data_IF_293625619317
#
_entry.id   IF_293625619317
#
_cell.length_a   1.000
_cell.length_b   1.000
_cell.length_c   1.000
_cell.angle_alpha   90.00
_cell.angle_beta   90.00
_cell.angle_gamma   90.00
#
_symmetry.space_group_name_H-M   'P 1'
#
loop_
_entity.id
_entity.type
_entity.pdbx_description
1 polymer ?
#
# COMPACT_ATOMS: atom_id res chain seq x y z
N UNK A 1 81.40 20.58 14.28
CA UNK A 1 82.42 21.05 13.19
C UNK A 1 83.79 19.53 13.65
N UNK A 2 83.20 18.25 13.46
CA UNK A 2 83.04 17.60 11.87
C UNK A 2 83.54 16.25 12.26
N UNK A 3 82.10 15.28 11.52
CA UNK A 3 82.71 14.14 10.92
C UNK A 3 81.09 14.23 10.23
N UNK A 4 80.96 14.11 8.50
CA UNK A 4 80.94 14.12 7.65
C UNK A 4 80.52 12.74 7.14
N UNK A 5 79.19 12.11 6.21
CA UNK A 5 79.52 11.77 5.51
C UNK A 5 80.03 10.26 5.48
N UNK A 6 78.67 8.97 6.39
CA UNK A 6 78.47 7.74 5.29
C UNK A 6 77.46 7.41 6.12
N UNK A 7 76.50 7.58 5.68
CA UNK A 7 75.51 6.64 5.29
C UNK A 7 74.29 7.21 4.70
N UNK A 8 74.45 7.21 3.48
CA UNK A 8 73.65 7.49 2.40
C UNK A 8 72.68 6.22 2.19
N UNK A 9 71.63 6.21 1.98
CA UNK A 9 70.19 4.87 1.70
C UNK A 9 69.58 4.94 3.10
N UNK A 10 68.34 5.22 3.04
CA UNK A 10 67.09 4.53 3.48
C UNK A 10 66.40 5.63 4.62
N UNK A 11 65.56 6.59 4.21
CA UNK A 11 65.13 6.87 5.04
C UNK A 11 63.52 8.12 4.09
N UNK A 12 63.33 7.30 2.25
CA UNK A 12 62.63 7.57 1.79
C UNK A 12 61.14 6.61 1.58
N UNK A 13 60.10 7.41 2.44
CA UNK A 13 58.60 6.80 2.05
C UNK A 13 58.06 6.19 3.78
N UNK A 14 57.36 7.59 4.17
CA UNK A 14 56.09 6.83 4.99
C UNK A 14 56.37 8.09 5.67
N UNK A 15 55.15 8.86 5.63
CA UNK A 15 53.76 8.51 5.85
C UNK A 15 52.98 10.12 5.49
N UNK A 16 51.73 10.12 4.35
CA UNK A 16 51.25 10.38 3.68
C UNK A 16 49.56 10.40 4.42
N UNK A 17 48.56 11.19 4.75
CA UNK A 17 48.03 11.33 5.82
C UNK A 17 46.92 10.20 5.56
N UNK A 18 46.69 9.44 7.10
CA UNK A 18 45.37 8.93 7.09
C UNK A 18 44.19 9.24 8.12
N UNK A 19 43.39 9.91 7.18
CA UNK A 19 42.06 10.67 7.60
C UNK A 19 41.65 9.90 8.91
N UNK A 20 41.31 10.53 9.92
CA UNK A 20 40.82 10.22 11.13
C UNK A 20 39.19 10.52 11.03
N UNK A 21 38.83 8.77 10.31
CA UNK A 21 37.60 8.42 10.32
C UNK A 21 36.76 8.23 11.49
N UNK A 22 36.29 9.48 11.98
CA UNK A 22 35.42 9.55 12.81
C UNK A 22 34.19 8.75 12.41
N UNK A 23 34.31 7.81 13.09
CA UNK A 23 33.17 6.73 13.40
C UNK A 23 32.19 7.32 14.25
N UNK A 24 30.93 8.12 13.43
CA UNK A 24 29.53 8.95 14.15
C UNK A 24 29.33 7.37 14.89
N UNK A 25 28.40 7.63 15.86
CA UNK A 25 27.48 6.38 16.58
C UNK A 25 26.95 5.71 15.41
N UNK A 26 27.13 4.70 15.55
CA UNK A 26 26.70 3.40 14.41
C UNK A 26 25.12 3.02 14.82
N UNK A 27 24.08 4.09 14.56
CA UNK A 27 22.28 3.43 14.42
C UNK A 27 22.73 2.06 14.13
N UNK A 28 21.86 1.51 14.99
CA UNK A 28 21.86 -0.33 14.61
C UNK A 28 21.34 -0.52 13.67
N UNK A 29 21.23 -0.77 12.39
CA UNK A 29 20.92 -1.07 10.95
C UNK A 29 19.91 -2.05 11.44
N UNK A 30 18.93 -1.96 11.93
CA UNK A 30 17.52 -2.70 12.23
C UNK A 30 17.13 -3.16 10.97
N UNK A 31 16.92 -4.44 10.55
CA UNK A 31 16.36 -5.04 9.77
C UNK A 31 15.24 -4.80 9.10
N UNK A 32 14.72 -4.72 8.17
CA UNK A 32 12.88 -4.83 7.59
C UNK A 32 12.49 -5.84 8.67
N UNK A 33 11.18 -5.69 8.81
CA UNK A 33 9.64 -6.78 8.87
C UNK A 33 9.51 -6.93 10.78
N UNK A 34 9.03 -8.08 11.45
CA UNK A 34 8.96 -7.82 12.69
C UNK A 34 9.60 -8.94 12.94
N UNK A 35 9.84 -9.64 14.22
CA UNK A 35 10.10 -11.02 14.38
C UNK A 35 8.67 -11.92 14.91
N UNK A 36 8.63 -12.70 14.03
CA UNK A 36 7.08 -13.81 14.22
C UNK A 36 7.21 -14.06 15.72
N UNK A 37 5.62 -13.68 16.31
CA UNK A 37 5.42 -14.77 18.04
C UNK A 37 6.32 -15.88 18.16
N UNK A 38 6.93 -16.24 19.01
CA UNK A 38 7.05 -17.29 19.56
C UNK A 38 6.29 -17.96 19.65
N UNK A 39 6.68 -19.58 18.62
CA UNK A 39 5.02 -20.69 18.52
C UNK A 39 5.58 -21.42 19.52
N UNK A 40 5.05 -22.06 20.95
CA UNK A 40 5.52 -23.14 21.94
C UNK A 40 5.34 -23.77 21.25
N UNK A 41 6.86 -24.46 20.37
CA UNK A 41 6.70 -25.75 19.75
C UNK A 41 7.60 -26.59 21.02
N UNK A 42 6.81 -26.76 22.29
CA UNK A 42 8.03 -27.51 22.72
C UNK A 42 8.03 -28.73 23.21
N UNK A 43 9.34 -29.19 22.94
CA UNK A 43 9.59 -30.66 22.79
C UNK A 43 10.47 -30.15 23.96
N UNK A 44 9.96 -31.08 24.71
CA UNK A 44 10.59 -30.96 26.49
C UNK A 44 12.04 -31.76 26.62
N UNK A 45 12.71 -32.26 25.41
CA UNK A 45 13.88 -32.55 25.65
C UNK A 45 15.14 -31.97 25.16
N UNK A 46 14.62 -30.68 24.74
CA UNK A 46 16.14 -30.06 24.08
C UNK A 46 15.80 -28.89 24.10
N UNK A 47 15.90 -27.68 25.57
CA UNK A 47 16.60 -26.94 26.16
C UNK A 47 17.40 -26.64 26.45
N UNK A 48 18.46 -26.62 25.41
CA UNK A 48 19.94 -25.77 25.88
C UNK A 48 19.48 -24.55 25.00
N UNK A 49 19.86 -23.61 25.81
CA UNK A 49 18.96 -21.79 25.43
C UNK A 49 20.08 -21.54 24.27
N UNK A 50 20.02 -22.02 22.90
CA UNK A 50 21.15 -21.74 22.02
C UNK A 50 21.10 -20.60 21.78
N UNK A 51 22.28 -19.80 21.69
CA UNK A 51 22.81 -18.33 21.81
C UNK A 51 23.35 -18.19 19.97
N UNK A 52 22.70 -17.82 19.27
CA UNK A 52 22.75 -17.64 17.94
C UNK A 52 23.30 -16.05 17.37
N UNK A 53 22.39 -15.36 18.11
CA UNK A 53 22.54 -13.58 17.74
C UNK A 53 22.31 -12.80 19.10
N UNK A 54 23.03 -11.45 18.88
CA UNK A 54 22.50 -10.59 20.01
C UNK A 54 21.80 -9.45 19.48
N UNK A 55 22.25 -9.68 17.96
CA UNK A 55 21.72 -8.24 17.44
C UNK A 55 21.44 -9.06 15.61
N UNK A 56 20.70 -7.93 14.82
CA UNK A 56 19.94 -8.15 13.39
C UNK A 56 21.19 -8.78 12.42
N UNK A 57 22.29 -7.40 12.91
CA UNK A 57 23.90 -8.24 12.19
C UNK A 57 24.68 -9.62 12.08
N UNK A 58 24.07 -9.95 13.36
CA UNK A 58 24.53 -11.58 13.29
C UNK A 58 24.61 -12.50 12.18
N UNK A 59 23.03 -11.75 12.11
CA UNK A 59 22.21 -12.88 11.20
C UNK A 59 22.75 -13.04 9.88
N UNK A 60 22.59 -13.95 8.63
CA UNK A 60 23.01 -13.75 7.48
C UNK A 60 21.51 -13.24 6.88
N UNK A 61 21.84 -12.20 5.16
CA UNK A 61 20.97 -12.60 5.06
C UNK A 61 19.68 -11.14 5.57
N UNK A 62 18.53 -11.21 5.19
CA UNK A 62 17.56 -10.79 5.84
C UNK A 62 17.23 -10.82 7.20
N UNK A 63 17.54 -12.02 7.81
CA UNK A 63 16.94 -12.72 8.95
C UNK A 63 17.37 -11.92 10.21
N UNK A 64 16.41 -11.87 10.87
CA UNK A 64 16.40 -10.67 12.29
C UNK A 64 16.92 -11.76 13.19
N UNK A 65 17.43 -10.83 14.24
CA UNK A 65 17.65 -11.33 15.22
C UNK A 65 16.27 -11.59 16.52
N UNK A 66 15.77 -12.39 17.17
CA UNK A 66 14.31 -12.62 17.61
C UNK A 66 14.65 -13.14 18.83
N UNK A 67 13.90 -12.82 19.62
CA UNK A 67 13.98 -13.18 21.20
C UNK A 67 13.40 -15.14 20.94
N UNK A 68 13.75 -15.65 21.71
CA UNK A 68 13.51 -17.23 22.31
C UNK A 68 12.94 -16.79 23.47
N UNK A 69 12.01 -17.94 23.72
CA UNK A 69 11.43 -18.03 25.29
C UNK A 69 12.50 -17.92 26.26
N UNK A 70 13.67 -17.76 26.27
CA UNK A 70 14.93 -18.37 27.21
C UNK A 70 15.20 -16.36 27.64
N UNK A 71 14.39 -15.55 27.37
CA UNK A 71 14.26 -13.74 27.72
C UNK A 71 15.48 -13.08 27.74
N UNK A 72 16.37 -13.75 27.28
CA UNK A 72 17.53 -11.99 26.88
C UNK A 72 18.33 -12.38 25.54
N UNK A 73 18.25 -13.95 24.91
CA UNK A 73 18.76 -13.67 23.76
C UNK A 73 18.22 -14.22 22.24
N UNK A 74 18.57 -14.14 20.91
CA UNK A 74 17.69 -14.86 20.12
C UNK A 74 18.37 -15.24 18.98
N UNK A 75 17.79 -15.84 18.32
CA UNK A 75 17.98 -16.62 17.13
C UNK A 75 17.91 -15.98 15.96
N UNK A 76 18.16 -16.20 14.54
CA UNK A 76 18.30 -15.98 13.50
C UNK A 76 17.25 -16.15 12.86
N UNK A 77 15.83 -15.36 12.43
CA UNK A 77 15.10 -15.97 12.27
C UNK A 77 14.60 -15.06 11.24
N UNK A 78 13.34 -15.91 10.19
CA UNK A 78 13.12 -14.84 8.87
C UNK A 78 11.96 -14.06 9.65
N UNK A 79 12.14 -12.90 8.73
CA UNK A 79 11.46 -11.66 9.12
C UNK A 79 9.75 -12.03 9.05
N UNK A 80 9.03 -11.91 9.92
CA UNK A 80 7.08 -11.60 9.37
C UNK A 80 7.19 -9.76 8.46
N UNK A 81 6.97 -10.11 7.11
CA UNK A 81 7.30 -8.90 6.61
C UNK A 81 5.72 -8.14 6.99
N UNK A 82 5.91 -6.54 7.27
CA UNK A 82 4.98 -5.87 8.00
C UNK A 82 4.55 -5.01 6.61
N UNK A 83 3.23 -5.40 6.03
CA UNK A 83 2.97 -5.13 5.11
C UNK A 83 1.67 -3.87 5.83
N UNK A 84 2.27 -2.67 6.11
CA UNK A 84 1.74 -1.56 6.47
C UNK A 84 0.28 -1.06 6.17
N UNK A 85 -0.08 -1.56 4.64
CA UNK A 85 -1.03 -0.94 4.18
C UNK A 85 -2.09 -2.11 4.23
N UNK A 86 -3.00 -1.91 4.88
CA UNK A 86 -4.35 -3.13 4.20
C UNK A 86 -4.75 -3.29 2.85
N UNK A 87 -5.15 -4.53 2.27
CA UNK A 87 -5.46 -4.27 0.84
C UNK A 87 -7.14 -3.60 1.28
N UNK A 88 -7.23 -2.79 0.08
CA UNK A 88 -8.73 -2.02 -0.20
C UNK A 88 -9.95 -2.60 0.01
N UNK A 89 -11.00 -2.27 0.69
CA UNK A 89 -12.40 -2.70 1.28
C UNK A 89 -12.49 -3.18 2.64
N UNK A 90 -13.42 -3.83 2.62
CA UNK A 90 -13.98 -4.26 4.26
C UNK A 90 -14.31 -5.80 4.45
N UNK A 91 -14.30 -6.32 5.21
CA UNK A 91 -14.04 -7.95 5.66
C UNK A 91 -16.12 -8.07 5.21
N UNK A 92 -16.56 -8.91 4.83
CA UNK A 92 -18.28 -9.11 4.94
C UNK A 92 -18.13 -9.39 6.13
N UNK A 93 -19.67 -9.37 7.16
CA UNK A 93 -19.85 -9.78 7.89
C UNK A 93 -20.83 -11.58 7.92
N UNK A 94 -19.61 -12.01 8.22
CA UNK A 94 -19.98 -13.72 8.66
C UNK A 94 -21.37 -13.86 9.14
N UNK A 95 -22.17 -14.84 7.99
CA UNK A 95 -23.31 -15.33 8.30
C UNK A 95 -23.05 -17.01 9.36
N UNK A 96 -23.02 -16.82 10.87
CA UNK A 96 -22.58 -17.54 11.67
C UNK A 96 -21.29 -18.30 11.99
N UNK A 97 -21.21 -19.29 11.92
CA UNK A 97 -19.90 -19.83 12.31
C UNK A 97 -19.18 -20.36 11.39
N UNK A 98 -18.13 -19.90 10.65
CA UNK A 98 -17.43 -20.90 9.37
C UNK A 98 -16.69 -22.01 9.77
N UNK A 99 -15.93 -22.65 9.02
CA UNK A 99 -14.60 -23.35 9.15
C UNK A 99 -13.52 -22.92 10.42
N UNK A 100 -13.17 -23.20 11.22
CA UNK A 100 -12.21 -23.53 12.50
C UNK A 100 -10.57 -23.35 11.86
N UNK A 101 -10.33 -23.03 10.20
CA UNK A 101 -9.24 -22.86 9.95
C UNK A 101 -8.83 -22.06 9.96
N UNK A 102 -6.85 -21.26 10.17
CA UNK A 102 -6.12 -19.70 9.58
C UNK A 102 -6.03 -20.30 8.47
N UNK A 103 -6.45 -20.12 7.47
CA UNK A 103 -5.88 -19.88 6.03
C UNK A 103 -4.88 -18.96 5.90
N UNK A 104 -5.12 -17.54 6.53
CA UNK A 104 -4.83 -16.74 6.38
C UNK A 104 -4.27 -15.86 8.22
N UNK A 105 -3.35 -14.96 8.00
CA UNK A 105 -2.91 -13.92 8.80
C UNK A 105 -3.37 -12.79 8.75
N UNK A 106 -3.04 -12.24 7.67
CA UNK A 106 -3.03 -10.97 7.05
C UNK A 106 -3.58 -10.81 5.76
N UNK A 107 -4.10 -9.56 5.03
CA UNK A 107 -4.54 -9.53 3.59
C UNK A 107 -3.49 -9.97 3.06
N UNK A 108 -2.25 -9.87 3.12
CA UNK A 108 -1.34 -10.32 2.21
C UNK A 108 -0.95 -11.27 2.26
N UNK A 109 -0.91 -12.31 2.71
CA UNK A 109 -1.41 -13.90 2.59
C UNK A 109 -2.44 -13.89 1.94
N UNK A 110 -3.26 -13.56 1.33
CA UNK A 110 -4.31 -13.70 0.58
C UNK A 110 -3.76 -13.56 -1.17
N UNK A 111 -3.85 -13.96 -2.14
CA UNK A 111 -3.91 -13.68 -3.39
C UNK A 111 -4.67 -12.85 -3.85
N UNK A 112 -3.59 -11.61 -5.12
CA UNK A 112 -4.70 -10.64 -5.54
C UNK A 112 -5.35 -9.11 -4.74
N UNK A 113 -6.40 -9.02 -4.29
CA UNK A 113 -7.27 -7.91 -3.71
C UNK A 113 -7.94 -8.80 -2.95
N UNK A 114 -8.04 -9.93 -2.30
CA UNK A 114 -8.68 -10.58 -1.13
C UNK A 114 -8.06 -10.14 0.51
N UNK A 115 -8.89 -10.26 0.86
CA UNK A 115 -8.62 -9.90 2.47
C UNK A 115 -8.70 -11.08 3.43
N UNK A 116 -8.12 -10.78 4.34
CA UNK A 116 -8.55 -11.42 5.53
C UNK A 116 -9.38 -11.47 6.43
N UNK A 117 -10.04 -12.38 6.30
CA UNK A 117 -11.55 -11.58 7.30
C UNK A 117 -11.58 -12.71 8.39
N UNK A 118 -12.17 -12.66 9.48
CA UNK A 118 -13.04 -13.73 10.52
C UNK A 118 -13.69 -13.98 9.93
N UNK A 119 -14.02 -15.25 9.87
CA UNK A 119 -15.27 -16.44 9.84
C UNK A 119 -15.87 -16.62 11.13
N UNK A 120 -16.04 -15.83 12.02
CA UNK A 120 -16.33 -16.19 13.26
C UNK A 120 -15.88 -17.17 14.69
N UNK A 121 -15.03 -18.15 13.70
CA UNK A 121 -13.76 -19.20 14.11
C UNK A 121 -12.75 -19.18 13.85
N UNK A 122 -12.04 -18.74 12.52
CA UNK A 122 -10.65 -18.80 12.40
C UNK A 122 -10.95 -17.20 11.09
N UNK A 123 -9.75 -17.81 10.10
CA UNK A 123 -9.72 -16.97 9.46
C UNK A 123 -9.65 -17.23 7.98
N UNK A 124 -9.84 -16.64 6.60
CA UNK A 124 -10.31 -17.05 5.25
C UNK A 124 -10.46 -15.92 4.60
N UNK A 125 -9.71 -15.99 3.04
CA UNK A 125 -9.27 -15.61 2.29
C UNK A 125 -10.77 -15.22 1.76
N UNK A 126 -11.39 -13.69 1.49
CA UNK A 126 -12.26 -13.47 0.95
C UNK A 126 -12.18 -12.43 0.20
N UNK A 127 -13.46 -11.93 -1.02
CA UNK A 127 -13.50 -10.70 -1.76
C UNK A 127 -14.27 -9.87 -0.67
N UNK A 128 -13.47 -8.55 -1.05
CA UNK A 128 -13.81 -7.57 0.23
C UNK A 128 -14.75 -6.61 -0.76
N UNK A 129 -15.75 -6.08 0.23
CA UNK A 129 -16.80 -5.21 0.38
C UNK A 129 -15.98 -3.85 -0.08
N UNK A 130 -16.29 -3.46 -1.13
CA UNK A 130 -16.11 -2.05 -1.56
C UNK A 130 -16.84 -1.17 -1.30
N UNK A 131 -16.94 0.05 0.00
CA UNK A 131 -18.05 1.31 0.40
C UNK A 131 -18.04 1.59 -0.57
N UNK A 132 -17.51 1.77 -2.04
CA UNK A 132 -18.34 2.50 -3.44
C UNK A 132 -18.05 0.84 -4.59
N UNK A 133 -19.13 0.83 -5.09
CA UNK A 133 -19.27 -0.04 -6.23
C UNK A 133 -18.63 0.20 -7.30
N UNK A 134 -18.13 -0.07 -8.30
CA UNK A 134 -16.94 0.64 -9.54
C UNK A 134 -18.26 1.15 -10.29
N UNK A 135 -17.64 1.70 -10.92
CA UNK A 135 -18.19 3.27 -11.62
C UNK A 135 -18.98 4.57 -11.61
N UNK A 136 -19.15 5.41 -11.52
CA UNK A 136 -19.68 6.48 -11.07
C UNK A 136 -21.62 6.64 -10.91
N UNK A 137 -22.25 7.44 -10.33
CA UNK A 137 -23.15 7.86 -10.33
C UNK A 137 -23.55 8.62 -11.33
N UNK A 138 -24.63 8.76 -12.23
CA UNK A 138 -25.23 9.60 -13.67
C UNK A 138 -24.78 11.29 -12.88
N UNK A 139 -24.78 12.23 -13.37
CA UNK A 139 -24.85 13.60 -13.24
C UNK A 139 -26.46 13.71 -12.32
N UNK A 140 -27.08 14.59 -11.09
CA UNK A 140 -28.30 14.58 -10.54
C UNK A 140 -29.26 15.76 -11.76
N UNK A 141 -30.32 15.52 -11.89
CA UNK A 141 -30.77 16.61 -12.67
C UNK A 141 -31.37 17.90 -11.46
N UNK A 142 -31.26 18.48 -12.20
CA UNK A 142 -31.91 19.98 -11.31
C UNK A 142 -33.62 19.50 -11.11
N UNK A 143 -34.14 19.50 -9.89
CA UNK A 143 -35.63 19.58 -9.53
C UNK A 143 -35.73 20.84 -9.11
N UNK A 144 -36.64 21.74 -9.17
CA UNK A 144 -37.03 22.55 -8.15
C UNK A 144 -38.02 22.06 -7.38
N UNK A 145 -39.10 21.08 -7.68
CA UNK A 145 -39.47 20.72 -5.93
C UNK A 145 -39.62 19.61 -6.15
N UNK A 146 -39.24 19.18 -4.75
CA UNK A 146 -39.33 17.45 -4.51
C UNK A 146 -38.86 17.15 -3.00
N UNK A 147 -39.51 16.28 -2.62
CA UNK A 147 -39.49 15.30 -1.59
C UNK A 147 -38.59 14.78 -1.09
N UNK A 148 -37.61 14.92 -0.01
CA UNK A 148 -36.34 13.99 0.26
C UNK A 148 -37.17 12.27 0.63
N UNK A 149 -36.93 11.09 0.22
CA UNK A 149 -37.29 10.13 0.18
C UNK A 149 -36.40 8.89 0.06
N UNK A 150 -35.15 8.83 0.60
CA UNK A 150 -34.24 7.86 0.11
C UNK A 150 -34.66 6.73 -0.10
N UNK A 151 -34.14 6.18 -1.01
CA UNK A 151 -33.91 4.50 -1.10
C UNK A 151 -33.12 3.22 -1.03
N UNK A 152 -32.15 3.95 -0.76
CA UNK A 152 -31.10 3.55 -0.50
C UNK A 152 -30.24 4.52 -0.06
N UNK A 153 -28.68 4.01 1.12
CA UNK A 153 -28.19 4.76 1.85
C UNK A 153 -26.96 4.73 1.60
N UNK A 154 -25.74 3.53 0.57
CA UNK A 154 -24.75 3.16 0.17
C UNK A 154 -25.17 2.15 -1.05
N UNK A 155 -23.99 1.64 -1.97
CA UNK A 155 -24.32 0.83 -2.50
C UNK A 155 -24.46 -0.45 -2.80
N UNK A 156 -24.28 -0.63 -1.35
CA UNK A 156 -24.34 -2.33 -0.81
C UNK A 156 -25.87 -2.34 -0.17
N UNK A 157 -27.09 -1.66 -0.61
CA UNK A 157 -28.10 -1.36 -0.22
C UNK A 157 -28.95 -1.63 -1.87
N UNK A 158 -28.47 -1.27 -2.28
CA UNK A 158 -28.52 -2.16 -3.95
C UNK A 158 -27.80 -2.92 -4.44
N UNK A 159 -29.15 -3.89 -5.06
CA UNK A 159 -28.50 -4.88 -5.75
C UNK A 159 -28.00 -5.46 -7.44
N UNK A 160 -27.60 -6.43 -7.59
CA UNK A 160 -27.08 -6.33 -8.86
C UNK A 160 -25.73 -5.45 -9.70
N UNK A 161 -24.88 -4.94 -8.93
CA UNK A 161 -24.25 -4.14 -9.03
C UNK A 161 -24.48 -2.60 -9.16
N UNK A 162 -25.64 -2.19 -8.82
CA UNK A 162 -26.22 -1.15 -8.98
C UNK A 162 -25.63 -0.02 -7.91
N UNK A 163 -25.03 1.08 -8.07
CA UNK A 163 -24.76 1.95 -7.00
C UNK A 163 -26.36 3.03 -6.36
N UNK A 164 -25.86 3.19 -5.15
CA UNK A 164 -26.90 4.24 -5.00
C UNK A 164 -26.33 5.36 -5.02
N UNK A 165 -27.08 6.68 -5.84
CA UNK A 165 -27.27 7.42 -6.34
C UNK A 165 -27.95 8.53 -5.90
N UNK A 166 -27.74 10.06 -5.78
CA UNK A 166 -28.54 10.88 -5.67
C UNK A 166 -28.84 11.18 -7.69
N UNK A 167 -29.73 11.37 -7.43
CA UNK A 167 -31.03 11.55 -9.24
C UNK A 167 -30.91 13.02 -9.15
N UNK A 168 -31.24 14.04 -7.86
CA UNK A 168 -31.56 15.65 -7.93
C UNK A 168 -32.65 15.65 -6.89
N UNK A 169 -33.05 14.59 -6.28
CA UNK A 169 -33.98 14.61 -5.29
C UNK A 169 -33.92 13.92 -4.08
N UNK A 170 -33.78 12.27 -4.71
CA UNK A 170 -33.66 11.14 -3.61
C UNK A 170 -32.04 10.35 -4.18
N UNK A 171 -32.00 9.33 -2.73
CA UNK A 171 -30.82 8.56 -3.38
C UNK A 171 -31.71 7.25 -4.16
N UNK A 172 -31.47 6.84 -5.03
CA UNK A 172 -31.70 6.05 -5.74
C UNK A 172 -30.74 4.89 -6.35
N UNK A 173 -31.08 3.43 -6.52
CA UNK A 173 -30.24 2.48 -6.69
C UNK A 173 -30.35 2.59 -8.33
N UNK A 174 -29.31 3.23 -9.13
CA UNK A 174 -29.09 3.43 -10.59
C UNK A 174 -27.52 2.16 -11.25
N UNK A 175 -27.71 1.78 -12.41
CA UNK A 175 -26.85 1.35 -13.17
C UNK A 175 -25.93 2.37 -13.19
N UNK A 176 -24.35 2.23 -12.19
CA UNK A 176 -23.39 2.89 -12.54
C UNK A 176 -23.07 3.20 -14.37
N UNK A 177 -22.37 4.27 -14.65
CA UNK A 177 -21.38 4.82 -15.54
C UNK A 177 -20.21 3.67 -15.32
N UNK A 178 -19.44 3.49 -16.65
CA UNK A 178 -18.24 2.98 -16.64
C UNK A 178 -17.93 4.38 -16.49
N UNK A 179 -16.30 4.00 -15.89
CA UNK A 179 -14.85 4.95 -16.11
C UNK A 179 -14.48 5.15 -17.43
N UNK A 180 -14.74 6.29 -17.76
CA UNK A 180 -14.05 7.01 -19.02
C UNK A 180 -12.43 6.50 -18.47
N UNK A 181 -11.87 5.60 -19.56
CA UNK A 181 -10.07 5.19 -19.64
C UNK A 181 -9.36 6.32 -20.63
N UNK A 182 -8.23 6.14 -20.22
CA UNK A 182 -7.18 6.78 -20.76
C UNK A 182 -6.73 8.28 -19.56
N UNK A 183 -5.80 8.78 -20.43
CA UNK A 183 -5.52 9.94 -19.80
C UNK A 183 -5.80 11.21 -20.04
N UNK A 184 -5.53 12.82 -19.68
CA UNK A 184 -6.08 13.77 -20.19
C UNK A 184 -4.81 14.12 -21.35
N UNK A 185 -5.12 15.03 -22.59
CA UNK A 185 -3.85 15.18 -22.81
C UNK A 185 -2.94 16.78 -21.92
N UNK A 186 -1.78 16.59 -22.71
CA UNK A 186 -1.43 17.99 -22.10
C UNK A 186 -1.62 19.01 -22.80
N UNK A 187 -1.89 19.96 -22.06
CA UNK A 187 -2.63 21.45 -22.30
C UNK A 187 -1.93 21.90 -23.27
N UNK A 188 -2.04 22.44 -24.35
CA UNK A 188 -2.04 23.11 -25.70
C UNK A 188 -2.10 24.83 -25.28
N UNK A 189 -1.49 25.76 -24.37
CA UNK A 189 -1.38 27.11 -24.60
C UNK A 189 -1.91 28.21 -25.85
N UNK A 190 -3.34 28.20 -25.54
CA UNK A 190 -3.99 29.12 -26.43
C UNK A 190 -4.83 29.98 -26.01
N UNK A 191 -4.55 31.20 -26.37
CA UNK A 191 -5.27 32.63 -25.56
C UNK A 191 -6.41 32.51 -26.27
N UNK A 192 -7.54 31.72 -26.23
CA UNK A 192 -9.23 32.41 -26.25
C UNK A 192 -9.71 32.54 -24.96
N UNK A 193 -11.16 33.00 -25.42
CA UNK A 193 -11.73 33.53 -24.12
C UNK A 193 -12.16 31.64 -23.25
N UNK A 194 -11.93 31.61 -22.33
CA UNK A 194 -12.21 30.41 -21.13
C UNK A 194 -13.60 30.49 -21.21
N UNK A 195 -14.00 29.15 -21.62
CA UNK A 195 -15.17 28.70 -21.11
C UNK A 195 -15.14 27.51 -20.96
N UNK A 196 -15.68 26.67 -19.86
CA UNK A 196 -15.80 25.78 -18.98
C UNK A 196 -16.92 24.77 -19.10
N UNK A 197 -16.71 24.15 -20.22
CA UNK A 197 -17.98 23.33 -21.29
C UNK A 197 -18.34 22.27 -19.91
N UNK A 198 -17.50 21.74 -19.40
CA UNK A 198 -17.82 20.51 -17.85
C UNK A 198 -16.90 20.72 -17.02
N UNK A 199 -17.70 20.27 -16.01
CA UNK A 199 -17.23 20.12 -14.76
C UNK A 199 -16.37 18.70 -14.34
N UNK A 200 -17.07 17.88 -14.91
CA UNK A 200 -16.53 16.34 -14.29
C UNK A 200 -16.33 15.60 -15.62
N UNK A 201 -16.08 14.66 -15.89
CA UNK A 201 -16.16 13.39 -17.18
C UNK A 201 -17.60 12.88 -17.66
N UNK A 202 -18.65 13.31 -16.50
CA UNK A 202 -19.44 12.38 -16.92
C UNK A 202 -20.87 13.44 -18.08
N UNK A 203 -20.03 14.61 -17.96
CA UNK A 203 -20.44 15.51 -18.92
C UNK A 203 -20.77 15.83 -19.96
N UNK A 204 -19.12 15.15 -20.49
CA UNK A 204 -18.85 14.65 -22.15
C UNK A 204 -19.30 13.82 -22.18
N UNK A 205 -19.94 13.58 -23.91
CA UNK A 205 -19.94 12.43 -24.59
C UNK A 205 -18.99 11.50 -24.85
N UNK A 206 -19.58 10.15 -24.77
CA UNK A 206 -18.88 9.27 -25.54
C UNK A 206 -17.51 8.77 -23.95
N UNK A 207 -16.53 8.57 -24.87
CA UNK A 207 -15.11 8.22 -23.58
C UNK A 207 -14.60 9.69 -23.58
N UNK A 208 -14.79 10.78 -24.12
CA UNK A 208 -14.04 11.97 -24.07
C UNK A 208 -13.62 12.43 -22.44
N UNK A 209 -12.90 12.81 -22.31
CA UNK A 209 -12.64 13.16 -20.94
C UNK A 209 -12.81 14.67 -20.24
N UNK A 210 -12.86 14.69 -19.26
CA UNK A 210 -13.04 16.23 -19.21
C UNK A 210 -11.38 16.84 -18.62
N UNK A 211 -11.18 17.85 -19.36
CA UNK A 211 -9.71 17.72 -19.04
C UNK A 211 -9.69 19.40 -19.38
N UNK A 212 -8.25 20.05 -18.60
CA UNK A 212 -8.06 21.15 -18.20
C UNK A 212 -7.24 21.26 -19.58
N UNK A 213 -7.46 22.12 -20.59
CA UNK A 213 -7.28 22.43 -21.68
C UNK A 213 -5.87 23.51 -21.92
N UNK A 214 -5.56 24.23 -20.95
CA UNK A 214 -4.58 25.42 -20.57
C UNK A 214 -4.89 26.28 -20.21
N UNK A 215 -6.71 26.91 -20.03
CA UNK A 215 -7.61 27.75 -19.81
C UNK A 215 -8.80 27.41 -19.52
N UNK A 216 -9.76 26.55 -19.58
CA UNK A 216 -10.52 26.26 -19.06
C UNK A 216 -10.64 24.40 -19.09
N UNK A 217 -12.18 23.89 -18.22
CA UNK A 217 -12.33 22.50 -18.90
C UNK A 217 -13.13 21.99 -19.81
N UNK A 218 -12.02 21.34 -20.45
CA UNK A 218 -12.81 20.63 -21.89
C UNK A 218 -12.81 19.65 -22.09
N UNK A 219 -14.42 19.18 -23.00
CA UNK A 219 -14.11 17.72 -23.27
C UNK A 219 -12.95 16.97 -24.46
N UNK A 220 -12.04 16.29 -24.38
CA UNK A 220 -11.14 16.29 -24.88
C UNK A 220 -10.81 14.31 -24.82
N UNK A 221 -10.46 14.10 -26.25
CA UNK A 221 -9.72 12.62 -26.12
C UNK A 221 -8.79 12.36 -25.33
N UNK A 222 -9.05 10.92 -24.77
CA UNK A 222 -8.26 10.24 -23.65
C UNK A 222 -6.70 9.77 -24.89
N UNK A 223 -5.68 10.23 -24.01
CA UNK A 223 -4.91 9.41 -24.82
C UNK A 223 -5.05 7.68 -23.87
N UNK A 224 -4.69 6.65 -24.66
CA UNK A 224 -4.86 5.51 -23.87
C UNK A 224 -3.37 4.72 -23.93
N UNK A 225 -2.86 4.79 -22.45
CA UNK A 225 -2.05 3.61 -21.97
C UNK A 225 -1.71 2.60 -22.67
N UNK A 226 -0.76 2.44 -23.42
CA UNK A 226 -0.69 1.00 -23.88
C UNK A 226 0.38 0.02 -22.99
N UNK A 227 -0.87 -1.13 -22.34
CA UNK A 227 0.00 -2.36 -21.17
C UNK A 227 0.88 -2.23 -22.12
N UNK A 228 2.27 -2.11 -21.91
CA UNK A 228 3.46 -3.49 -22.18
C UNK A 228 2.92 -4.44 -20.97
#
# INVERSE_FOLDING_TARGET
MELSVLCLLTLALAFVPQLSATVGPSVPLVKDGVCPKPTLVMDPSVVRCLIECTSDWECPEDKKCCENACGHIGICVTPKKVFAVPKKGFCPTPEGFGICVEQCSTDHDCEKNLKCCSNNCGKTCVEPLMKEKRGRCPAPFTRLDCKRDDKCNNDYDCKDGLKCCFDGCEKICRKPLERKKGICPKPIPHFAECDATCDNHNKCEGDLLCCYSGCGMECLEPFMELRG
#
